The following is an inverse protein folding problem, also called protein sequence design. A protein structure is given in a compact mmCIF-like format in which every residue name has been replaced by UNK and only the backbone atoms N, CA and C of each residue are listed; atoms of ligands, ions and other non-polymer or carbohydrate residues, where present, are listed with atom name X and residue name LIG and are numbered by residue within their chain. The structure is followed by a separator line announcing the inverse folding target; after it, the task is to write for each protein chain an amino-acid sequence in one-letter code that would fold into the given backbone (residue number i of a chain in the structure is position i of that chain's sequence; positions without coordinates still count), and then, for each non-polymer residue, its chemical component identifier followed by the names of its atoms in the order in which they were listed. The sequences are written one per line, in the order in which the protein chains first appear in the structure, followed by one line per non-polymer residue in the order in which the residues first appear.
data_IF_032318750888
#
_entry.id   IF_032318750888
#
_cell.length_a   1.000
_cell.length_b   1.000
_cell.length_c   1.000
_cell.angle_alpha   90.00
_cell.angle_beta   90.00
_cell.angle_gamma   90.00
#
_symmetry.space_group_name_H-M   'P 1'
#
loop_
_entity.id
_entity.type
_entity.pdbx_description
1 polymer ?
#
# COMPACT_ATOMS: atom_id res chain seq x y z
N UNK A 1 15.91 -11.79 37.67
CA UNK A 1 17.04 -10.62 37.08
C UNK A 1 17.42 -11.49 35.98
N UNK A 2 17.99 -13.12 36.54
CA UNK A 2 18.80 -13.34 35.54
C UNK A 2 17.52 -14.01 33.79
N UNK A 3 16.62 -14.39 34.46
CA UNK A 3 15.90 -14.58 33.09
C UNK A 3 15.12 -13.52 32.38
N UNK A 4 15.06 -12.10 32.83
CA UNK A 4 15.39 -11.07 31.89
C UNK A 4 16.42 -10.79 31.32
N UNK A 5 17.48 -11.33 31.15
CA UNK A 5 19.04 -10.89 30.64
C UNK A 5 18.79 -12.24 29.47
N UNK A 6 18.60 -13.04 30.30
CA UNK A 6 18.61 -14.57 29.36
C UNK A 6 17.83 -14.60 28.06
N UNK A 7 16.37 -13.62 28.60
CA UNK A 7 14.94 -13.44 27.60
C UNK A 7 15.59 -12.49 26.90
N UNK A 8 16.06 -11.24 27.12
CA UNK A 8 16.87 -9.97 26.15
C UNK A 8 17.91 -10.48 24.65
N UNK A 9 18.57 -11.66 25.80
CA UNK A 9 19.46 -12.26 24.72
C UNK A 9 19.18 -12.98 23.46
N UNK A 10 18.06 -13.73 23.92
CA UNK A 10 17.72 -14.77 23.00
C UNK A 10 16.94 -13.71 21.98
N UNK A 11 15.86 -12.73 22.28
CA UNK A 11 15.15 -11.65 21.76
C UNK A 11 15.99 -11.33 20.75
N UNK A 12 17.24 -10.46 21.04
CA UNK A 12 17.99 -10.25 20.00
C UNK A 12 18.49 -10.92 19.16
N UNK A 13 18.82 -12.03 19.47
CA UNK A 13 19.26 -13.73 18.77
C UNK A 13 18.53 -13.61 17.60
N UNK A 14 17.51 -13.97 18.34
CA UNK A 14 16.15 -14.42 17.32
C UNK A 14 16.01 -12.82 16.23
N UNK A 15 15.81 -11.90 16.12
CA UNK A 15 16.31 -10.67 15.70
C UNK A 15 17.18 -10.70 14.01
N UNK A 16 18.30 -11.07 14.77
CA UNK A 16 19.36 -10.87 14.23
C UNK A 16 19.54 -12.47 13.61
N UNK A 17 19.22 -13.44 13.61
CA UNK A 17 18.75 -14.70 12.78
C UNK A 17 17.60 -14.59 11.54
N UNK A 18 16.53 -13.56 12.30
CA UNK A 18 15.58 -13.17 11.43
C UNK A 18 16.27 -12.48 10.25
N UNK A 19 17.25 -11.18 10.46
CA UNK A 19 17.46 -10.43 9.36
C UNK A 19 18.89 -11.27 8.38
N UNK A 20 19.59 -12.01 9.01
CA UNK A 20 20.53 -12.97 8.27
C UNK A 20 19.45 -13.94 6.98
N UNK A 21 18.12 -14.36 7.90
CA UNK A 21 17.19 -15.16 7.19
C UNK A 21 16.32 -14.56 5.37
N UNK A 22 17.05 -13.32 5.55
CA UNK A 22 15.87 -12.44 4.61
C UNK A 22 13.93 -12.21 4.82
N UNK A 23 14.36 -12.22 6.34
CA UNK A 23 12.59 -12.21 7.02
C UNK A 23 12.61 -10.60 7.45
N UNK A 24 12.73 -9.65 6.89
CA UNK A 24 13.22 -8.25 7.19
C UNK A 24 12.18 -7.70 7.85
N UNK A 25 10.84 -8.02 7.01
CA UNK A 25 9.72 -7.09 8.28
C UNK A 25 9.33 -7.40 9.28
N UNK A 26 9.24 -8.72 9.65
CA UNK A 26 9.43 -9.69 10.75
C UNK A 26 10.60 -9.34 11.78
N UNK A 27 11.67 -9.32 11.41
CA UNK A 27 12.99 -8.11 11.91
C UNK A 27 12.97 -7.26 12.32
N UNK A 28 12.27 -6.49 11.87
CA UNK A 28 12.36 -4.84 12.14
C UNK A 28 10.85 -4.47 12.68
N UNK A 29 10.04 -5.15 12.60
CA UNK A 29 9.06 -5.86 13.59
C UNK A 29 9.30 -6.25 14.73
N UNK A 30 9.83 -7.04 15.37
CA UNK A 30 9.81 -7.58 16.38
C UNK A 30 11.04 -6.49 16.63
N UNK A 31 12.47 -5.97 16.27
CA UNK A 31 12.86 -4.54 17.05
C UNK A 31 12.41 -3.67 17.49
N UNK A 32 11.23 -3.06 16.32
CA UNK A 32 10.44 -2.28 17.29
C UNK A 32 9.54 -2.08 18.36
N UNK A 33 9.22 -3.69 18.85
CA UNK A 33 8.51 -4.11 20.06
C UNK A 33 9.30 -4.20 21.34
N UNK A 34 10.72 -4.72 20.48
CA UNK A 34 11.55 -4.73 22.01
C UNK A 34 12.22 -3.39 21.92
N UNK A 35 12.35 -2.13 21.19
CA UNK A 35 12.68 -0.79 21.14
C UNK A 35 11.44 -0.10 22.21
N UNK A 36 10.48 -0.23 21.67
CA UNK A 36 9.34 -0.30 22.63
C UNK A 36 9.77 -0.51 24.10
N UNK A 37 9.62 -1.32 25.03
CA UNK A 37 9.97 -1.72 26.33
C UNK A 37 11.22 -0.64 26.29
N UNK A 38 12.19 -0.10 25.93
CA UNK A 38 12.81 0.68 26.41
C UNK A 38 12.84 2.39 26.44
N UNK A 39 13.07 3.18 27.15
CA UNK A 39 13.16 4.61 27.06
C UNK A 39 13.85 5.37 28.45
N UNK A 40 13.68 6.68 29.15
CA UNK A 40 14.12 7.07 30.02
C UNK A 40 13.63 6.66 31.10
N UNK A 41 12.94 5.73 31.38
CA UNK A 41 12.45 5.43 32.81
C UNK A 41 13.18 3.80 32.70
N UNK A 42 13.32 3.26 31.68
CA UNK A 42 14.58 1.70 31.52
C UNK A 42 14.81 1.87 30.52
N UNK A 43 16.62 2.32 30.50
CA UNK A 43 17.56 2.19 29.64
C UNK A 43 17.56 0.38 29.31
N UNK A 44 18.71 0.78 28.42
CA UNK A 44 19.09 -0.69 27.67
C UNK A 44 19.70 -0.78 28.49
N UNK A 45 20.03 -2.29 28.75
CA UNK A 45 21.33 -2.69 29.67
C UNK A 45 23.08 -2.38 28.97
N UNK A 46 23.49 -1.90 29.55
CA UNK A 46 24.92 -1.65 28.71
C UNK A 46 25.59 -2.96 28.04
N UNK A 47 25.16 -3.64 28.68
CA UNK A 47 25.72 -5.30 28.25
C UNK A 47 25.07 -5.18 26.27
N UNK A 48 23.79 -5.13 26.22
CA UNK A 48 23.38 -5.01 25.25
C UNK A 48 23.20 -3.94 24.20
N UNK A 49 23.41 -2.61 24.81
CA UNK A 49 23.51 -1.62 23.94
C UNK A 49 24.49 -1.79 22.79
N UNK A 50 25.47 -2.12 22.10
CA UNK A 50 26.59 -2.28 20.85
C UNK A 50 25.38 -3.15 20.19
N UNK A 51 24.74 -3.93 20.91
CA UNK A 51 23.93 -5.27 19.89
C UNK A 51 22.44 -4.23 19.51
N UNK A 52 21.89 -3.62 20.21
CA UNK A 52 21.08 -2.73 19.81
C UNK A 52 21.23 -2.19 18.92
N UNK A 53 22.32 -1.00 18.93
CA UNK A 53 22.73 0.21 17.82
C UNK A 53 23.55 -0.93 16.78
N UNK A 54 23.66 -1.85 16.74
CA UNK A 54 24.20 -2.51 15.31
C UNK A 54 22.73 -3.05 14.42
N UNK A 55 21.92 -3.82 15.26
CA UNK A 55 20.35 -4.29 14.93
C UNK A 55 19.25 -2.94 14.48
N UNK A 56 19.61 -1.68 14.93
CA UNK A 56 19.10 -0.88 14.70
C UNK A 56 19.49 0.28 13.29
N UNK A 57 20.92 -0.17 13.30
CA UNK A 57 21.60 0.75 12.21
C UNK A 57 21.17 -0.93 10.88
N UNK A 58 21.20 -1.92 11.29
CA UNK A 58 21.07 -2.53 9.96
C UNK A 58 19.37 -2.72 9.42
N UNK A 59 18.41 -2.58 10.49
CA UNK A 59 16.68 -2.22 10.14
C UNK A 59 17.04 -1.00 9.40
N UNK A 60 17.11 0.27 9.63
CA UNK A 60 17.67 1.56 9.07
C UNK A 60 18.13 1.30 7.62
N UNK A 61 19.67 0.32 7.18
CA UNK A 61 19.45 0.21 6.05
C UNK A 61 18.80 -0.41 5.29
N UNK A 62 18.01 -1.09 5.49
CA UNK A 62 17.22 -2.33 5.16
C UNK A 62 16.10 -0.89 4.46
N UNK A 63 15.59 -0.23 5.20
CA UNK A 63 14.73 0.74 5.41
C UNK A 63 14.59 1.82 3.83
N UNK A 64 16.19 2.51 4.46
CA UNK A 64 16.69 3.13 3.14
C UNK A 64 16.99 2.75 1.76
N UNK A 65 17.34 1.57 1.69
CA UNK A 65 17.14 0.49 0.76
C UNK A 65 16.07 0.62 -0.10
N UNK A 66 14.79 0.11 0.95
CA UNK A 66 13.56 -0.42 0.65
C UNK A 66 12.80 1.38 -0.38
N UNK A 67 13.00 2.04 0.35
CA UNK A 67 12.67 3.49 0.33
C UNK A 67 13.17 4.18 -1.36
N UNK A 68 14.88 3.67 -1.83
CA UNK A 68 15.54 4.20 -2.65
C UNK A 68 14.97 2.71 -3.52
N UNK A 69 14.74 1.59 -3.73
CA UNK A 69 14.48 0.69 -4.66
C UNK A 69 12.39 0.97 -5.06
N UNK A 70 11.98 1.84 -4.38
CA UNK A 70 10.25 1.75 -4.37
C UNK A 70 10.14 3.13 -4.99
N UNK A 71 11.15 4.38 -4.58
CA UNK A 71 10.82 5.81 -4.65
C UNK A 71 10.98 5.77 -6.53
N UNK A 72 11.88 5.11 -7.13
CA UNK A 72 11.84 5.41 -8.20
C UNK A 72 10.51 4.41 -9.05
N UNK A 73 10.43 3.27 -8.51
CA UNK A 73 8.80 2.69 -9.24
C UNK A 73 7.78 3.79 -9.06
N UNK A 74 7.54 4.40 -7.69
CA UNK A 74 6.52 5.22 -7.46
C UNK A 74 6.42 6.16 -8.22
N UNK A 75 7.23 7.11 -8.59
CA UNK A 75 7.59 7.90 -9.55
C UNK A 75 6.86 7.57 -11.03
N UNK A 76 7.57 6.39 -11.53
CA UNK A 76 7.05 6.09 -12.59
C UNK A 76 5.29 5.48 -12.42
N UNK A 77 4.97 5.35 -11.58
CA UNK A 77 3.71 4.80 -11.74
C UNK A 77 2.52 6.28 -11.58
N UNK A 78 2.90 7.44 -10.95
CA UNK A 78 2.60 8.50 -11.49
C UNK A 78 2.62 9.26 -12.27
N UNK A 79 3.57 8.98 -13.51
CA UNK A 79 4.31 9.29 -14.24
C UNK A 79 3.07 8.95 -15.60
N UNK A 80 2.94 7.04 -15.32
CA UNK A 80 1.89 6.39 -16.20
C UNK A 80 0.38 6.69 -16.06
N UNK A 81 0.04 7.08 -14.90
CA UNK A 81 -0.86 7.40 -14.49
C UNK A 81 -1.55 9.26 -15.05
N UNK A 82 -0.60 9.94 -14.95
CA UNK A 82 -0.68 11.12 -15.45
C UNK A 82 -0.83 11.17 -16.92
N UNK A 83 0.25 10.18 -17.65
CA UNK A 83 0.08 9.89 -19.13
C UNK A 83 -1.65 9.51 -19.53
N UNK A 84 -2.25 8.62 -18.77
CA UNK A 84 -3.46 8.10 -18.59
C UNK A 84 -4.03 9.39 -18.72
N UNK A 85 -4.25 10.39 -18.46
CA UNK A 85 -5.29 11.22 -17.99
C UNK A 85 -5.24 12.08 -19.44
N UNK A 86 -4.20 12.08 -19.89
CA UNK A 86 -4.12 12.79 -21.18
C UNK A 86 -4.39 11.96 -22.58
N UNK A 87 -4.53 10.30 -22.54
CA UNK A 87 -4.89 9.46 -23.38
C UNK A 87 -6.31 9.54 -24.39
N UNK A 88 -5.88 8.66 -25.28
CA UNK A 88 -7.86 8.89 -25.88
C UNK A 88 -8.09 7.67 -25.65
N UNK A 89 -7.32 6.51 -25.00
CA UNK A 89 -8.29 5.19 -24.93
C UNK A 89 -9.71 5.49 -24.28
N UNK A 90 -10.28 4.15 -24.76
CA UNK A 90 -11.58 3.87 -24.45
C UNK A 90 -11.90 3.91 -23.25
N UNK A 91 -12.68 4.14 -22.20
CA UNK A 91 -13.56 4.14 -21.15
C UNK A 91 -12.94 2.97 -20.29
N UNK A 92 -13.82 1.76 -20.63
CA UNK A 92 -13.38 0.73 -20.28
C UNK A 92 -11.95 0.03 -20.37
N UNK A 93 -10.86 0.35 -21.25
CA UNK A 93 -9.65 0.08 -21.26
C UNK A 93 -8.51 0.95 -20.52
N UNK A 94 -9.33 2.67 -20.13
CA UNK A 94 -8.32 3.13 -19.60
C UNK A 94 -8.74 2.69 -18.20
N UNK A 95 -10.17 2.36 -17.81
CA UNK A 95 -10.58 1.80 -16.19
C UNK A 95 -9.21 0.73 -15.88
N UNK A 96 -9.24 -0.50 -16.33
CA UNK A 96 -7.97 -1.43 -16.36
C UNK A 96 -7.10 -1.30 -16.52
N UNK A 97 -6.48 0.20 -17.36
CA UNK A 97 -5.01 0.39 -16.79
C UNK A 97 -5.14 1.30 -16.00
N UNK A 98 -5.99 2.48 -15.30
CA UNK A 98 -5.53 2.58 -13.80
C UNK A 98 -5.80 1.41 -12.83
N UNK A 99 -6.76 0.51 -13.10
CA UNK A 99 -6.53 -0.22 -11.78
C UNK A 99 -5.40 -1.10 -11.43
N UNK A 100 -4.70 -1.50 -13.00
CA UNK A 100 -3.47 -2.27 -12.80
C UNK A 100 -2.23 -1.36 -12.60
N UNK A 101 -2.42 0.14 -12.37
CA UNK A 101 -1.36 1.09 -11.78
C UNK A 101 -1.87 0.56 -10.56
N UNK A 102 -3.08 0.92 -9.60
CA UNK A 102 -3.28 0.88 -8.60
C UNK A 102 -2.76 -0.19 -7.94
N UNK A 103 -3.00 -1.56 -8.70
CA UNK A 103 -2.33 -2.37 -8.08
C UNK A 103 -1.27 -2.71 -7.73
N UNK A 104 -0.36 -1.73 -8.69
CA UNK A 104 0.96 -2.04 -8.38
C UNK A 104 1.23 -1.27 -7.37
N UNK A 105 0.66 -0.59 -7.48
CA UNK A 105 0.94 0.71 -6.12
C UNK A 105 0.71 0.28 -5.00
N UNK A 106 -0.25 -0.52 -4.77
CA UNK A 106 -0.27 -1.15 -3.48
C UNK A 106 0.52 -2.56 -3.33
N UNK A 107 1.22 -3.18 -4.15
CA UNK A 107 2.44 -3.85 -4.21
C UNK A 107 3.09 -3.23 -3.62
N UNK A 108 3.69 -2.75 -4.07
CA UNK A 108 4.66 -1.28 -3.30
C UNK A 108 4.34 -1.21 -1.54
N UNK A 109 3.17 -0.73 -1.33
CA UNK A 109 3.09 -0.74 -0.21
C UNK A 109 3.16 -1.76 0.63
N UNK A 110 2.97 -2.83 0.53
CA UNK A 110 2.59 -4.20 0.92
C UNK A 110 4.17 -5.12 1.11
N UNK A 111 4.92 -4.62 0.12
CA UNK A 111 6.39 -5.55 -0.15
C UNK A 111 7.73 -4.41 0.44
N UNK A 112 7.36 -2.77 0.50
CA UNK A 112 8.14 -1.86 0.42
C UNK A 112 7.76 -1.00 1.55
N UNK A 113 8.55 0.06 1.34
CA UNK A 113 7.94 1.46 2.82
C UNK A 113 7.10 1.95 2.14
N UNK A 114 6.00 2.75 3.22
CA UNK A 114 4.85 3.20 2.65
C UNK A 114 4.98 4.35 2.18
N UNK A 115 4.08 5.21 1.22
CA UNK A 115 4.68 6.42 0.59
C UNK A 115 4.40 7.25 1.25
N UNK A 116 5.05 8.70 1.08
CA UNK A 116 4.78 9.73 1.86
C UNK A 116 3.62 10.42 1.47
N UNK A 117 3.21 11.03 2.34
CA UNK A 117 1.34 11.58 2.47
C UNK A 117 1.57 12.89 1.07
N UNK A 118 2.38 13.27 0.80
CA UNK A 118 2.89 14.05 -0.59
C UNK A 118 2.98 13.10 -1.83
N UNK A 119 3.69 11.84 -1.64
CA UNK A 119 3.82 11.36 -3.52
C UNK A 119 2.36 10.55 -3.20
N UNK A 120 1.87 10.18 -2.08
CA UNK A 120 0.46 9.08 -2.01
C UNK A 120 -0.73 10.58 -2.68
N UNK A 121 -0.21 11.63 -2.17
CA UNK A 121 -1.58 12.73 -2.53
C UNK A 121 -1.55 13.24 -4.02
N UNK A 122 -0.38 13.11 -4.24
CA UNK A 122 0.01 13.33 -5.76
C UNK A 122 -0.57 12.36 -7.01
N UNK A 123 0.21 10.83 -5.98
CA UNK A 123 -0.82 9.41 -7.23
C UNK A 123 -2.35 9.68 -7.08
N UNK A 124 -2.79 10.05 -5.72
CA UNK A 124 -4.66 10.04 -5.85
C UNK A 124 -5.61 10.99 -6.70
N UNK A 125 -4.26 12.21 -6.61
CA UNK A 125 -4.68 13.42 -7.34
C UNK A 125 -5.10 12.96 -9.08
N UNK A 126 -3.60 12.34 -9.45
CA UNK A 126 -4.01 11.98 -10.85
C UNK A 126 -4.83 10.64 -11.18
N UNK A 127 -4.76 9.68 -10.49
CA UNK A 127 -5.83 8.58 -10.58
C UNK A 127 -7.36 9.64 -10.79
N UNK A 128 -7.31 10.53 -9.74
CA UNK A 128 -8.94 11.26 -9.79
C UNK A 128 -9.09 11.76 -11.16
N UNK A 129 -8.09 12.49 -11.59
CA UNK A 129 -8.18 13.26 -13.29
C UNK A 129 -8.26 12.31 -14.32
N UNK A 130 -7.46 10.89 -14.33
CA UNK A 130 -7.61 10.05 -14.95
C UNK A 130 -8.88 9.02 -14.92
N UNK A 131 -9.29 9.18 -14.25
CA UNK A 131 -10.40 8.23 -13.93
C UNK A 131 -11.73 9.29 -14.20
N UNK A 132 -11.82 10.44 -14.56
CA UNK A 132 -12.95 11.21 -15.10
C UNK A 132 -13.82 10.65 -16.20
N UNK A 133 -13.10 10.91 -17.29
CA UNK A 133 -13.25 10.16 -18.36
C UNK A 133 -14.58 8.98 -18.16
N UNK A 134 -13.94 7.78 -17.27
CA UNK A 134 -14.20 6.22 -17.06
C UNK A 134 -16.01 7.08 -15.83
N UNK A 135 -15.79 7.30 -15.13
CA UNK A 135 -17.05 8.31 -14.05
C UNK A 135 -17.94 8.49 -15.07
N UNK A 136 -17.94 9.28 -15.99
CA UNK A 136 -18.64 9.70 -16.68
C UNK A 136 -19.83 8.45 -17.75
N UNK A 137 -18.56 7.91 -18.55
CA UNK A 137 -18.77 6.68 -18.76
C UNK A 137 -19.77 5.60 -18.12
N UNK A 138 -19.42 5.45 -16.72
CA UNK A 138 -20.06 4.36 -16.30
C UNK A 138 -21.04 4.97 -15.73
N UNK A 139 -21.41 6.43 -15.41
CA UNK A 139 -22.69 7.21 -14.83
C UNK A 139 -23.59 6.95 -16.27
N UNK A 140 -22.92 7.35 -17.24
CA UNK A 140 -24.32 7.09 -18.73
C UNK A 140 -24.68 5.59 -18.64
N UNK A 141 -23.33 4.49 -19.07
CA UNK A 141 -24.29 2.98 -18.86
C UNK A 141 -25.02 2.87 -17.38
N UNK A 142 -25.14 3.45 -16.20
CA UNK A 142 -25.79 2.76 -15.00
C UNK A 142 -27.20 3.48 -15.26
N UNK A 143 -27.45 5.00 -16.18
CA UNK A 143 -28.57 5.59 -16.29
C UNK A 143 -29.43 4.59 -17.53
N UNK A 144 -28.04 4.26 -18.71
CA UNK A 144 -29.27 3.66 -19.51
C UNK A 144 -29.70 2.31 -18.94
N UNK A 145 -29.21 1.23 -18.03
CA UNK A 145 -29.65 0.25 -17.47
C UNK A 145 -31.00 0.73 -16.59
N UNK A 146 -30.65 1.50 -15.73
CA UNK A 146 -31.91 1.92 -15.21
C UNK A 146 -33.28 2.16 -16.45
N UNK A 147 -33.02 3.25 -17.10
CA UNK A 147 -33.83 3.66 -18.37
C UNK A 147 -34.30 2.19 -19.16
N UNK A 148 -33.48 1.66 -19.17
CA UNK A 148 -34.09 -0.11 -20.22
C UNK A 148 -34.85 -0.73 -19.13
N UNK A 149 -34.53 -0.91 -17.34
CA UNK A 149 -35.63 -1.44 -16.83
C UNK A 149 -36.88 -0.74 -16.65
N UNK A 150 -36.73 0.16 -16.44
CA UNK A 150 -38.12 1.10 -16.75
C UNK A 150 -38.87 0.70 -17.53
N UNK A 151 -37.98 0.74 -18.93
CA UNK A 151 -38.90 -0.04 -20.03
C UNK A 151 -39.79 -1.37 -20.60
N UNK A 152 -38.63 -2.08 -19.68
CA UNK A 152 -39.19 -3.48 -19.55
C UNK A 152 -40.39 -3.67 -18.37
N UNK A 153 -40.23 -2.72 -17.17
CA UNK A 153 -41.38 -2.76 -16.40
C UNK A 153 -42.83 -2.65 -16.75
N UNK A 154 -42.58 -0.93 -17.78
CA UNK A 154 -43.23 -0.88 -18.38
C UNK A 154 -44.02 -1.79 -19.55
N UNK A 155 -43.51 -2.77 -20.16
CA UNK A 155 -43.55 -3.28 -21.05
C UNK A 155 -44.40 -4.82 -20.43
N UNK A 156 -44.34 -4.80 -19.04
CA UNK A 156 -44.73 -6.18 -18.62
C UNK A 156 -46.32 -5.90 -17.92
N UNK A 157 -45.92 -4.34 -17.42
CA UNK A 157 -47.49 -3.70 -17.15
C UNK A 157 -48.34 -3.89 -18.27
N UNK A 158 -47.72 -3.11 -19.92
CA UNK A 158 -48.70 -3.25 -20.48
C UNK A 158 -49.10 -4.42 -21.04
N UNK A 159 -48.38 -5.73 -20.88
CA UNK A 159 -48.70 -7.12 -21.29
C UNK A 159 -49.71 -7.42 -20.27
N UNK A 160 -49.80 -7.32 -18.84
CA UNK A 160 -50.53 -7.97 -17.75
C UNK A 160 -51.92 -7.06 -18.02
N UNK A 161 -51.74 -5.87 -18.59
CA UNK A 161 -53.41 -5.08 -18.16
C UNK A 161 -54.05 -5.62 -19.58
N UNK A 162 -53.84 -6.50 -20.47
CA UNK A 162 -54.17 -6.93 -21.72
C UNK A 162 -55.37 -7.74 -21.12
N UNK A 163 -56.57 -8.00 -21.53
CA UNK A 163 -57.46 -8.71 -21.37
C UNK A 163 -57.60 -9.93 -21.82
#
# INVERSE_FOLDING_TARGET
MEDKVINLNEQLNGIEKLFASGQIKKAQKDLRKLNSQFGRDKPIPQKFRHKFQRLNFTAKEYDDWAEFATSDKRTELIQEVSNLATSKLEPRRLAEKIHAVQRQWQNLDQHGKTASKEKWSTFKEACEKAWLPCREYFEILDSKKDENKLKKLQLINQIESFP
#
